data_IF_867420087182
#
_entry.id   IF_867420087182
#
_cell.length_a   1.000
_cell.length_b   1.000
_cell.length_c   1.000
_cell.angle_alpha   90.00
_cell.angle_beta   90.00
_cell.angle_gamma   90.00
#
_symmetry.space_group_name_H-M   'P 1'
#
loop_
_entity.id
_entity.type
_entity.pdbx_description
1 polymer ?
#
# COMPACT_ATOMS: atom_id res chain seq x y z
N UNK A 1 15.11 -16.85 11.27
CA UNK A 1 16.28 -16.14 11.31
C UNK A 1 15.93 -14.84 12.68
N UNK A 2 16.09 -14.84 13.72
CA UNK A 2 15.30 -14.06 14.54
C UNK A 2 16.47 -13.38 14.90
N UNK A 3 15.95 -12.12 15.30
CA UNK A 3 16.71 -10.80 15.39
C UNK A 3 17.28 -10.83 16.57
N UNK A 4 18.83 -11.24 17.20
CA UNK A 4 19.48 -11.42 18.51
C UNK A 4 19.80 -9.76 18.76
N UNK A 5 19.13 -8.96 18.96
CA UNK A 5 19.70 -7.67 18.96
C UNK A 5 18.67 -6.39 19.88
N UNK A 6 18.19 -6.72 21.15
CA UNK A 6 18.14 -6.02 22.52
C UNK A 6 17.59 -6.81 23.67
N UNK A 7 18.62 -7.02 24.98
CA UNK A 7 18.23 -7.37 25.96
C UNK A 7 18.12 -5.70 26.50
N UNK A 8 16.74 -5.25 26.64
CA UNK A 8 16.75 -4.37 27.87
C UNK A 8 15.43 -4.73 27.67
N UNK A 9 14.95 -5.64 29.59
CA UNK A 9 13.70 -5.22 30.14
C UNK A 9 13.08 -3.76 29.94
N UNK A 10 12.21 -3.15 29.00
CA UNK A 10 11.43 -2.28 29.40
C UNK A 10 10.36 -2.62 28.80
N UNK A 11 8.91 -2.60 29.83
CA UNK A 11 7.52 -2.94 29.32
C UNK A 11 6.78 -2.11 28.90
N UNK A 12 7.53 -0.75 28.17
CA UNK A 12 6.85 0.04 27.19
C UNK A 12 6.94 -0.48 26.11
N UNK A 13 5.38 -1.24 25.49
CA UNK A 13 5.39 -1.69 24.31
C UNK A 13 5.81 -1.05 23.16
N UNK A 14 6.91 -1.79 22.99
CA UNK A 14 7.89 -1.40 21.21
C UNK A 14 6.65 -1.63 20.62
N UNK A 15 6.41 0.11 20.27
CA UNK A 15 5.55 0.54 19.13
C UNK A 15 6.30 0.25 17.60
N UNK A 16 6.16 -0.90 17.24
CA UNK A 16 6.96 -1.14 16.06
C UNK A 16 6.85 -0.84 14.88
N UNK A 17 7.53 0.13 14.09
CA UNK A 17 7.45 0.80 12.90
C UNK A 17 8.22 0.48 12.02
N UNK A 18 7.88 0.33 10.68
CA UNK A 18 8.93 -0.12 10.00
C UNK A 18 8.50 1.08 8.62
N UNK A 19 9.64 1.50 7.91
CA UNK A 19 9.54 2.05 6.74
C UNK A 19 9.45 1.64 5.08
N UNK A 20 8.18 1.29 4.90
CA UNK A 20 8.08 0.65 3.11
C UNK A 20 8.58 1.59 2.11
N UNK A 21 9.01 1.46 1.21
CA UNK A 21 10.14 1.32 -0.15
C UNK A 21 9.36 1.22 -1.56
N UNK A 22 8.44 -0.15 -1.34
CA UNK A 22 8.01 -0.82 -2.42
C UNK A 22 7.15 -1.86 -2.25
N UNK A 23 5.93 -1.95 -3.02
CA UNK A 23 5.39 -3.16 -2.92
C UNK A 23 4.91 -3.93 -4.29
N UNK A 24 5.04 -5.25 -3.87
CA UNK A 24 4.39 -6.30 -5.52
C UNK A 24 3.38 -6.73 -5.08
N UNK A 25 2.76 -6.61 -5.94
CA UNK A 25 1.64 -7.27 -5.87
C UNK A 25 1.72 -8.02 -8.14
N UNK A 26 1.27 -9.53 -7.40
CA UNK A 26 1.53 -10.37 -8.32
C UNK A 26 -0.17 -11.25 -8.47
N UNK A 27 -0.33 -11.03 -9.54
CA UNK A 27 -1.28 -12.34 -10.18
C UNK A 27 -0.66 -13.61 -10.37
N UNK A 28 -2.00 -14.84 -10.45
CA UNK A 28 -1.37 -16.07 -10.58
C UNK A 28 -1.17 -16.17 -12.10
N UNK A 29 -0.13 -17.00 -12.93
CA UNK A 29 0.18 -17.23 -14.31
C UNK A 29 -0.51 -17.94 -14.99
N UNK A 30 -1.60 -18.85 -14.30
CA UNK A 30 -2.14 -20.24 -14.95
C UNK A 30 -3.07 -20.39 -13.69
N UNK A 31 -4.38 -20.77 -14.45
CA UNK A 31 -5.56 -20.73 -14.04
C UNK A 31 -6.42 -19.81 -13.11
N UNK A 32 -6.20 -18.76 -13.75
CA UNK A 32 -6.99 -17.97 -13.09
C UNK A 32 -7.99 -17.17 -13.38
N UNK A 33 -8.93 -16.89 -13.59
CA UNK A 33 -10.63 -15.91 -13.58
C UNK A 33 -10.86 -14.73 -14.06
N UNK A 34 -10.42 -13.60 -13.07
CA UNK A 34 -9.75 -12.48 -13.10
C UNK A 34 -8.31 -11.73 -12.55
N UNK A 35 -7.39 -11.08 -12.66
CA UNK A 35 -5.96 -10.16 -12.08
C UNK A 35 -7.27 -9.73 -11.78
N UNK A 36 -6.75 -8.96 -10.34
CA UNK A 36 -6.95 -7.37 -9.50
C UNK A 36 -6.72 -6.59 -10.47
N UNK A 37 -7.34 -5.59 -11.15
CA UNK A 37 -7.50 -5.07 -12.42
C UNK A 37 -6.45 -3.83 -11.39
N UNK A 38 -7.30 -3.02 -10.39
CA UNK A 38 -6.66 -2.03 -9.92
C UNK A 38 -6.74 -2.04 -8.22
N UNK A 39 -5.61 -1.13 -7.68
CA UNK A 39 -6.38 -1.14 -6.28
C UNK A 39 -5.32 0.03 -6.06
N UNK A 40 -5.54 0.25 -4.50
CA UNK A 40 -4.98 1.24 -3.74
C UNK A 40 -3.97 0.90 -2.60
N UNK A 41 -2.76 1.22 -2.13
CA UNK A 41 -2.04 1.11 -1.04
C UNK A 41 -1.98 2.23 -0.48
N UNK A 42 -2.27 2.31 1.29
CA UNK A 42 -2.30 2.77 2.60
C UNK A 42 -1.03 2.22 3.03
N UNK A 43 -0.55 3.46 4.00
CA UNK A 43 0.35 3.31 5.12
C UNK A 43 -0.07 4.30 5.75
N UNK A 44 0.25 4.16 7.10
CA UNK A 44 -0.39 4.73 8.22
C UNK A 44 0.68 4.65 9.64
N UNK A 45 0.52 5.28 10.31
CA UNK A 45 1.40 5.39 11.75
C UNK A 45 0.52 4.81 12.61
N UNK A 46 -0.87 5.51 12.41
CA UNK A 46 -1.92 5.22 13.33
C UNK A 46 -2.97 4.55 12.65
N UNK A 47 -3.86 3.56 13.57
CA UNK A 47 -4.60 2.68 12.93
C UNK A 47 -5.51 3.05 12.12
N UNK A 48 -5.79 2.20 10.30
CA UNK A 48 -6.44 3.03 9.76
C UNK A 48 -7.91 2.83 9.63
N UNK A 49 -8.97 3.90 10.07
CA UNK A 49 -10.22 3.55 9.79
C UNK A 49 -11.06 3.64 8.24
N UNK A 50 -11.33 2.36 8.24
CA UNK A 50 -11.18 1.60 6.90
C UNK A 50 -12.58 2.21 6.21
N UNK A 51 -13.71 2.93 7.37
CA UNK A 51 -15.04 3.42 6.30
C UNK A 51 -14.58 4.67 6.00
N UNK A 52 -13.64 5.12 6.49
CA UNK A 52 -13.58 6.74 5.93
C UNK A 52 -12.59 6.76 4.85
N UNK A 53 -11.92 5.33 4.45
CA UNK A 53 -10.98 5.07 2.72
C UNK A 53 -12.33 5.21 2.08
N UNK A 54 -13.86 4.86 2.03
CA UNK A 54 -15.01 4.70 1.33
C UNK A 54 -15.27 5.82 0.32
N UNK A 55 -14.48 6.75 0.65
CA UNK A 55 -14.61 8.12 -0.47
C UNK A 55 -13.30 7.48 -1.74
N UNK A 56 -12.66 6.49 -1.44
CA UNK A 56 -11.42 6.07 -2.53
C UNK A 56 -11.96 5.09 -3.46
N UNK A 57 -13.29 4.03 -2.92
CA UNK A 57 -14.02 2.90 -3.38
C UNK A 57 -14.07 2.47 -5.27
N UNK A 58 -14.32 3.84 -5.31
CA UNK A 58 -14.50 4.00 -7.08
C UNK A 58 -13.54 4.79 -7.55
N UNK A 59 -12.18 4.98 -6.97
CA UNK A 59 -11.25 6.21 -8.09
C UNK A 59 -10.89 5.12 -8.94
N UNK A 60 -10.61 5.97 -10.17
CA UNK A 60 -10.09 5.23 -11.09
C UNK A 60 -9.04 5.89 -10.87
N UNK A 61 -7.58 5.00 -12.16
CA UNK A 61 -6.33 6.09 -12.26
C UNK A 61 -6.19 7.23 -12.29
N UNK A 62 -7.01 7.85 -13.45
CA UNK A 62 -7.43 9.04 -13.36
C UNK A 62 -7.80 10.09 -11.60
N UNK A 63 -8.39 9.55 -11.07
CA UNK A 63 -8.74 10.32 -10.25
C UNK A 63 -7.89 10.45 -9.02
N UNK A 64 -7.03 9.14 -8.93
CA UNK A 64 -5.93 9.04 -7.89
C UNK A 64 -4.41 10.30 -8.45
N UNK A 65 -4.30 10.46 -9.71
CA UNK A 65 -3.53 11.05 -10.16
C UNK A 65 -3.56 12.53 -9.85
N UNK A 66 -5.29 12.86 -10.19
CA UNK A 66 -5.74 14.17 -10.49
C UNK A 66 -5.39 14.80 -8.45
N UNK A 67 -5.89 13.55 -7.41
CA UNK A 67 -5.73 13.75 -6.14
C UNK A 67 -4.59 14.38 -5.66
N UNK A 68 -3.68 13.21 -6.27
CA UNK A 68 -2.42 13.38 -5.59
C UNK A 68 -1.68 14.97 -6.07
N UNK A 69 -1.99 15.07 -7.39
CA UNK A 69 -1.30 16.36 -7.96
C UNK A 69 -2.43 17.95 -6.95
N UNK A 70 -3.37 17.74 -6.49
CA UNK A 70 -4.06 18.56 -5.86
C UNK A 70 -3.60 18.54 -4.27
N UNK A 71 -3.02 17.63 -3.82
CA UNK A 71 -2.26 17.36 -2.45
C UNK A 71 -1.02 18.30 -2.43
N UNK A 72 -0.38 18.56 -3.83
CA UNK A 72 1.02 18.76 -3.78
C UNK A 72 1.91 17.88 -4.26
N UNK A 73 1.39 16.63 -4.73
CA UNK A 73 2.16 15.58 -4.89
C UNK A 73 2.57 14.39 -4.07
N UNK A 74 2.89 12.97 -4.27
CA UNK A 74 3.13 12.23 -3.52
C UNK A 74 3.70 12.36 -1.98
N UNK A 75 4.81 13.25 -1.86
CA UNK A 75 5.52 13.53 -0.57
C UNK A 75 4.71 14.48 0.32
N UNK A 76 3.12 14.78 -0.01
CA UNK A 76 2.47 15.74 0.58
C UNK A 76 1.28 14.59 0.76
N UNK A 77 1.17 14.18 0.67
CA UNK A 77 -0.12 12.64 0.90
C UNK A 77 0.23 12.12 3.00
N UNK A 78 -0.92 12.51 3.73
CA UNK A 78 -0.64 12.31 4.61
C UNK A 78 -1.59 10.47 4.91
N UNK A 79 -1.55 10.38 6.49
CA UNK A 79 -1.79 9.27 6.64
C UNK A 79 -3.57 8.30 6.78
N UNK A 80 -4.28 9.42 5.91
CA UNK A 80 -5.82 9.29 5.45
C UNK A 80 -5.89 8.56 3.72
N UNK A 81 -4.23 9.20 3.32
CA UNK A 81 -4.29 8.90 2.06
C UNK A 81 -3.91 8.23 1.23
N UNK A 82 -4.38 7.63 -0.20
CA UNK A 82 -3.70 6.43 -0.74
C UNK A 82 -2.20 6.65 -1.06
N UNK A 83 -1.45 6.02 -0.41
CA UNK A 83 0.26 6.34 -1.19
C UNK A 83 0.60 5.79 -2.64
N UNK A 84 -0.13 4.81 -2.90
CA UNK A 84 -0.18 4.55 -4.18
C UNK A 84 -1.54 3.66 -4.88
N UNK A 85 -0.76 4.06 -6.03
CA UNK A 85 -2.24 3.20 -7.28
C UNK A 85 -1.36 2.16 -8.18
N UNK A 86 -1.86 0.69 -8.05
CA UNK A 86 -1.33 -0.54 -8.76
C UNK A 86 -2.30 -0.83 -10.07
N UNK A 87 -1.70 -1.15 -10.89
CA UNK A 87 -2.74 -1.85 -12.02
C UNK A 87 -1.95 -3.20 -12.34
N UNK A 88 -2.57 -4.45 -13.04
CA UNK A 88 -2.06 -5.22 -13.53
C UNK A 88 -2.96 -5.73 -14.66
N UNK A 89 -3.67 -4.68 -15.52
CA UNK A 89 -4.04 -4.84 -16.52
C UNK A 89 -3.22 -5.56 -17.97
N UNK A 90 -1.95 -5.45 -17.33
CA UNK A 90 -1.27 -5.65 -19.03
C UNK A 90 -0.22 -6.96 -18.40
N UNK A 91 0.25 -6.83 -17.06
CA UNK A 91 1.05 -7.62 -16.26
C UNK A 91 0.64 -8.39 -15.47
N UNK A 92 1.38 -9.92 -15.43
CA UNK A 92 1.08 -10.63 -14.25
C UNK A 92 1.34 -9.68 -12.66
N UNK A 93 2.46 -8.74 -12.83
CA UNK A 93 3.14 -8.62 -11.71
C UNK A 93 3.06 -7.02 -11.89
N UNK A 94 2.53 -5.91 -10.53
CA UNK A 94 3.41 -4.81 -10.72
C UNK A 94 4.14 -4.27 -9.31
N UNK A 95 5.04 -3.47 -9.85
CA UNK A 95 6.03 -2.86 -8.86
C UNK A 95 5.78 -1.45 -8.61
N UNK A 96 5.21 -1.22 -7.39
CA UNK A 96 5.12 0.14 -7.06
C UNK A 96 6.15 0.63 -6.13
N UNK A 97 6.88 1.87 -6.38
CA UNK A 97 7.67 1.99 -5.39
C UNK A 97 7.02 3.32 -4.74
N UNK A 98 7.29 3.62 -3.61
CA UNK A 98 6.98 3.88 -2.52
C UNK A 98 8.13 5.00 -2.01
N UNK A 99 7.92 6.76 -1.63
CA UNK A 99 8.81 7.43 -1.18
C UNK A 99 9.01 7.49 0.12
N UNK A 100 9.44 6.09 0.38
CA UNK A 100 9.64 5.36 1.64
C UNK A 100 8.85 6.08 2.83
N UNK A 101 7.93 5.54 3.46
CA UNK A 101 7.00 5.95 4.15
C UNK A 101 7.11 4.94 5.27
N UNK A 102 7.26 5.47 6.72
CA UNK A 102 7.15 5.19 7.34
C UNK A 102 5.57 4.59 7.99
N UNK A 103 5.49 3.21 8.49
CA UNK A 103 4.44 3.42 9.02
C UNK A 103 4.52 1.81 10.03
N UNK A 104 2.62 1.86 10.56
CA UNK A 104 2.79 0.57 11.60
C UNK A 104 1.68 0.11 10.43
N UNK A 105 0.12 0.08 10.32
CA UNK A 105 -1.22 0.13 9.14
C UNK A 105 -0.58 0.02 8.01
N UNK A 106 -0.76 -0.80 7.13
CA UNK A 106 -1.14 -0.87 6.10
C UNK A 106 -2.63 -0.98 5.42
N UNK A 107 -3.10 -0.58 4.42
CA UNK A 107 -4.50 -0.69 4.23
C UNK A 107 -4.23 -1.51 2.86
N UNK A 108 -5.05 -2.10 2.24
CA UNK A 108 -4.59 -2.50 0.59
C UNK A 108 -6.15 -2.62 -0.02
N UNK A 109 -7.00 -1.61 -0.62
CA UNK A 109 -7.89 -1.87 -1.24
C UNK A 109 -7.58 -2.58 -3.01
N UNK A 110 -8.67 -3.54 -3.08
CA UNK A 110 -8.77 -3.84 -4.39
C UNK A 110 -9.97 -3.24 -4.89
N UNK A 111 -9.80 -2.78 -6.12
CA UNK A 111 -11.30 -2.29 -6.85
C UNK A 111 -11.85 -3.02 -7.77
N UNK A 112 -12.81 -2.54 -8.20
CA UNK A 112 -13.49 -3.35 -9.12
C UNK A 112 -13.99 -5.01 -8.95
N UNK A 113 -13.72 -5.22 -7.25
CA UNK A 113 -14.31 -6.71 -7.37
C UNK A 113 -15.61 -7.05 -7.16
N UNK A 114 -16.54 -6.09 -7.18
CA UNK A 114 -17.74 -5.62 -7.33
C UNK A 114 -18.54 -5.70 -9.24
N UNK A 115 -19.00 -5.79 -9.67
CA UNK A 115 -19.72 -5.42 -10.82
C UNK A 115 -20.89 -4.73 -10.66
N UNK A 116 -21.04 -3.45 -11.27
CA UNK A 116 -22.43 -2.32 -11.21
C UNK A 116 -23.50 -3.06 -11.87
N UNK A 117 -22.78 -4.42 -13.05
CA UNK A 117 -23.82 -4.67 -13.99
C UNK A 117 -24.42 -6.55 -12.82
N UNK A 118 -25.44 -6.59 -13.17
CA UNK A 118 -25.16 -8.10 -13.04
C UNK A 118 -24.69 -9.23 -13.90
N UNK A 119 -23.87 -9.72 -13.73
CA UNK A 119 -23.21 -10.70 -14.58
C UNK A 119 -21.87 -10.62 -14.98
N UNK A 120 -21.29 -9.15 -14.80
CA UNK A 120 -20.08 -8.60 -14.57
C UNK A 120 -18.77 -9.07 -13.47
N UNK A 121 -19.27 -9.46 -12.04
CA UNK A 121 -18.41 -9.63 -11.25
C UNK A 121 -17.24 -9.94 -11.80
N UNK A 122 -16.55 -9.23 -11.64
CA UNK A 122 -15.30 -10.59 -11.67
C UNK A 122 -13.93 -10.49 -10.54
N UNK A 123 -14.01 -11.65 -10.79
CA UNK A 123 -13.27 -12.63 -9.25
C UNK A 123 -11.58 -11.71 -9.37
N UNK A 124 -11.03 -11.48 -8.04
CA UNK A 124 -9.77 -10.82 -7.85
C UNK A 124 -9.09 -12.30 -7.62
N UNK A 125 -7.98 -12.83 -8.19
CA UNK A 125 -6.87 -13.68 -8.08
C UNK A 125 -5.55 -13.21 -8.15
N UNK A 126 -5.11 -13.25 -7.03
CA UNK A 126 -4.38 -12.83 -6.13
C UNK A 126 -2.68 -14.08 -5.92
N UNK A 127 -2.03 -13.74 -6.28
CA UNK A 127 -0.83 -14.68 -6.03
C UNK A 127 -0.20 -14.30 -4.46
N UNK A 128 0.35 -13.19 -4.44
CA UNK A 128 0.85 -12.57 -3.22
C UNK A 128 0.90 -11.45 -3.50
N UNK A 129 0.98 -10.53 -2.37
CA UNK A 129 1.28 -8.97 -1.87
C UNK A 129 2.38 -9.23 -1.01
N UNK A 130 3.64 -8.34 -1.69
CA UNK A 130 5.27 -8.40 -0.65
C UNK A 130 5.15 -6.86 -0.72
N UNK A 131 5.40 -6.86 0.53
CA UNK A 131 5.97 -5.23 1.05
C UNK A 131 7.53 -5.49 1.72
N UNK A 132 8.21 -4.44 0.77
CA UNK A 132 9.96 -4.20 0.98
C UNK A 132 9.87 -2.92 1.42
N UNK A 133 10.53 -3.57 2.25
CA UNK A 133 11.14 -1.83 3.37
C UNK A 133 11.99 -2.29 4.73
N UNK A 134 12.19 -1.68 5.79
CA UNK A 134 13.24 -1.93 6.20
C UNK A 134 12.76 -1.49 7.94
N UNK A 135 13.69 -1.65 8.91
CA UNK A 135 13.04 -1.74 10.40
C UNK A 135 14.24 -1.49 11.07
N UNK A 136 14.98 -0.53 11.80
CA UNK A 136 15.53 0.01 13.09
C UNK A 136 17.00 1.08 12.51
N UNK A 137 17.70 1.30 13.45
CA UNK A 137 18.72 2.52 12.80
C UNK A 137 19.37 2.32 11.71
N UNK A 138 19.31 3.53 10.83
CA UNK A 138 19.69 4.08 9.62
C UNK A 138 20.87 5.23 9.42
N UNK A 139 21.78 5.56 8.88
CA UNK A 139 22.28 6.77 8.38
C UNK A 139 21.40 6.89 7.20
N UNK A 140 21.12 8.17 6.97
CA UNK A 140 20.76 8.71 6.01
C UNK A 140 21.66 9.71 5.25
N UNK A 141 21.92 9.37 3.79
CA UNK A 141 23.00 10.33 3.29
C UNK A 141 22.77 11.89 3.22
N UNK A 142 21.36 12.35 3.63
CA UNK A 142 20.36 13.75 3.44
C UNK A 142 19.25 13.25 4.27
N UNK A 143 18.82 14.44 5.37
CA UNK A 143 18.01 14.62 5.75
C UNK A 143 17.07 15.98 5.57
N UNK A 144 15.76 15.85 4.88
CA UNK A 144 15.32 17.13 5.22
C UNK A 144 14.15 16.77 6.23
N UNK A 145 14.33 18.43 6.82
CA UNK A 145 13.23 18.56 8.33
C UNK A 145 12.05 18.96 7.08
N UNK A 146 10.91 18.22 7.47
CA UNK A 146 9.39 18.71 6.80
C UNK A 146 9.04 19.18 8.01
#
# INVERSE_FOLDING_TARGET
MQYCGSSMNNPLMNDKSCVISQIIIKSPQRGYTAPCKEGLFFVSYNPIDVDSTAKFDNYTKSDYEHYVRLKGGPDRLDDSDPVAWFSMSSDFQDIVHINDRVGKYVLIKLLRAEARIEGESENIDLQYVAIIGYSGARAFASARLC
#
